data_IF_441540283182
#
_entry.id   IF_441540283182
#
_cell.length_a   1.000
_cell.length_b   1.000
_cell.length_c   1.000
_cell.angle_alpha   90.00
_cell.angle_beta   90.00
_cell.angle_gamma   90.00
#
_symmetry.space_group_name_H-M   'P 1'
#
loop_
_entity.id
_entity.type
_entity.pdbx_description
1 polymer ?
#
# COMPACT_ATOMS: atom_id res chain seq x y z
N UNK A 1 31.14 -7.57 24.60
CA UNK A 1 30.45 -7.22 23.33
C UNK A 1 29.40 -6.67 23.40
N UNK A 2 28.78 -5.20 23.47
CA UNK A 2 27.00 -4.92 23.14
C UNK A 2 26.45 -5.59 22.11
N UNK A 3 25.70 -6.19 22.45
CA UNK A 3 24.72 -6.71 21.24
C UNK A 3 23.46 -5.97 21.22
N UNK A 4 22.63 -5.60 22.34
CA UNK A 4 21.87 -4.78 22.43
C UNK A 4 21.39 -3.33 23.04
N UNK A 5 20.85 -2.28 22.86
CA UNK A 5 20.24 -1.23 23.41
C UNK A 5 19.13 -0.97 23.75
N UNK A 6 18.58 -0.48 24.58
CA UNK A 6 17.12 -0.15 24.94
C UNK A 6 16.84 1.42 24.78
N UNK A 7 16.40 1.83 23.97
CA UNK A 7 16.34 3.16 23.54
C UNK A 7 14.55 3.85 25.03
N UNK A 8 14.85 4.87 25.64
CA UNK A 8 14.33 4.81 26.81
C UNK A 8 13.55 6.55 25.96
N UNK A 9 14.16 6.77 25.41
CA UNK A 9 13.82 8.40 24.77
C UNK A 9 12.28 8.17 24.71
N UNK A 10 11.54 9.14 24.93
CA UNK A 10 10.15 9.82 24.69
C UNK A 10 9.46 10.03 23.31
N UNK A 11 8.00 9.47 23.44
CA UNK A 11 7.65 9.79 21.90
C UNK A 11 8.03 11.47 21.65
N UNK A 12 7.82 12.27 22.66
CA UNK A 12 7.34 13.86 22.49
C UNK A 12 9.17 14.00 21.88
N UNK A 13 10.11 13.49 22.04
CA UNK A 13 11.37 13.41 21.59
C UNK A 13 11.54 12.72 20.14
N UNK A 14 11.25 13.04 19.19
CA UNK A 14 11.46 12.59 18.25
C UNK A 14 12.52 12.54 17.47
N UNK A 15 13.08 13.85 17.34
CA UNK A 15 14.47 14.02 16.66
C UNK A 15 15.65 13.27 17.55
N UNK A 16 16.01 13.26 18.39
CA UNK A 16 16.71 12.68 19.53
C UNK A 16 16.39 10.85 19.70
N UNK A 17 15.09 10.72 19.77
CA UNK A 17 14.71 9.20 19.37
C UNK A 17 15.54 8.64 17.77
N UNK A 18 14.91 9.05 16.71
CA UNK A 18 15.85 8.70 15.62
C UNK A 18 17.11 9.16 15.20
N UNK A 19 17.96 9.89 15.89
CA UNK A 19 19.21 9.84 15.95
C UNK A 19 20.02 8.83 16.77
N UNK A 20 19.49 8.35 18.28
CA UNK A 20 19.89 7.26 18.53
C UNK A 20 19.39 5.73 18.06
N UNK A 21 18.60 5.59 17.32
CA UNK A 21 18.05 4.85 16.49
C UNK A 21 19.02 4.45 15.25
N UNK A 22 19.18 5.11 14.62
CA UNK A 22 20.48 5.46 13.45
C UNK A 22 21.89 5.31 14.17
N UNK A 23 22.34 5.53 14.66
CA UNK A 23 23.31 5.43 16.03
C UNK A 23 23.63 3.99 16.11
N UNK A 24 22.50 3.15 16.85
CA UNK A 24 21.93 1.75 16.86
C UNK A 24 21.86 0.98 15.77
N UNK A 25 21.56 1.11 14.73
CA UNK A 25 21.83 0.46 13.39
C UNK A 25 23.02 0.66 12.86
N UNK A 26 24.00 1.44 13.04
CA UNK A 26 25.20 1.78 12.38
C UNK A 26 25.79 0.71 12.96
N UNK A 27 25.70 0.96 14.47
CA UNK A 27 26.52 -0.23 15.40
C UNK A 27 26.12 -1.42 14.79
N UNK A 28 25.00 -1.97 14.18
CA UNK A 28 24.40 -3.18 14.19
C UNK A 28 24.14 -3.96 15.57
N UNK A 29 23.48 -2.94 16.85
CA UNK A 29 22.92 -3.55 17.55
C UNK A 29 21.68 -4.03 17.17
N UNK A 30 20.84 -4.95 17.95
CA UNK A 30 19.59 -4.94 18.03
C UNK A 30 18.77 -4.33 18.96
N UNK A 31 18.07 -3.18 18.63
CA UNK A 31 17.05 -1.81 19.17
C UNK A 31 16.00 -2.46 19.81
N UNK A 32 15.25 -2.28 21.31
CA UNK A 32 14.54 -2.21 21.15
C UNK A 32 13.90 -1.01 22.06
N UNK A 33 12.50 -0.55 21.55
CA UNK A 33 12.28 0.60 22.31
C UNK A 33 11.08 0.44 23.68
N UNK A 34 10.63 1.34 24.37
CA UNK A 34 9.95 1.44 25.58
C UNK A 34 8.98 1.51 24.80
N UNK A 35 7.56 0.70 25.12
CA UNK A 35 6.08 1.14 25.16
C UNK A 35 6.25 2.59 25.87
N UNK A 36 4.78 3.28 25.33
CA UNK A 36 4.82 4.39 25.67
C UNK A 36 3.90 4.49 26.87
N UNK A 37 3.46 5.70 27.99
CA UNK A 37 3.09 5.73 29.12
C UNK A 37 1.83 5.46 29.16
N UNK A 38 0.46 5.04 27.82
CA UNK A 38 -0.21 4.79 27.96
C UNK A 38 -0.47 3.77 27.49
N UNK A 39 0.19 2.98 26.74
CA UNK A 39 -0.10 1.59 27.00
C UNK A 39 0.70 0.55 27.95
N UNK A 40 1.80 1.55 28.73
CA UNK A 40 2.01 1.23 29.92
C UNK A 40 0.56 0.63 31.14
N UNK A 41 -0.01 2.13 30.97
CA UNK A 41 -1.44 2.34 32.13
C UNK A 41 -2.65 1.53 31.92
N UNK A 42 -2.51 0.86 30.52
CA UNK A 42 -3.53 0.06 29.95
C UNK A 42 -3.11 -1.45 30.46
N UNK A 43 -2.39 -1.51 31.35
CA UNK A 43 -2.30 -2.85 31.71
C UNK A 43 -1.93 -4.24 30.75
N UNK A 44 -0.94 -3.60 29.36
CA UNK A 44 0.08 -4.25 28.73
C UNK A 44 1.43 -4.83 28.49
N UNK A 45 1.63 -4.22 30.15
CA UNK A 45 3.61 -4.77 30.87
C UNK A 45 3.06 -6.29 30.65
N UNK A 46 4.03 -6.92 29.56
CA UNK A 46 4.33 -8.27 29.57
C UNK A 46 6.58 -7.76 28.85
N UNK A 47 6.75 -7.89 29.93
CA UNK A 47 8.06 -7.90 29.68
C UNK A 47 8.62 -8.29 28.17
N UNK A 48 8.03 -9.36 27.91
CA UNK A 48 8.66 -9.89 26.59
C UNK A 48 8.36 -9.00 25.33
N UNK A 49 7.37 -7.45 25.41
CA UNK A 49 6.72 -6.83 24.54
C UNK A 49 7.84 -5.55 24.15
N UNK A 50 9.31 -6.05 24.68
CA UNK A 50 10.17 -4.74 23.96
C UNK A 50 9.84 -4.61 22.71
N UNK A 51 9.53 -3.87 22.00
CA UNK A 51 9.37 -3.57 20.71
C UNK A 51 10.52 -3.30 19.76
N UNK A 52 10.22 -4.59 18.70
CA UNK A 52 11.02 -4.35 17.43
C UNK A 52 10.97 -3.05 17.16
N UNK A 53 12.29 -2.43 16.51
CA UNK A 53 12.17 -1.26 15.86
C UNK A 53 11.14 -1.09 14.91
N UNK A 54 9.90 -0.66 14.23
CA UNK A 54 9.02 -1.03 13.26
C UNK A 54 9.39 0.28 12.44
N UNK A 55 9.64 0.47 10.99
CA UNK A 55 9.80 1.24 10.22
C UNK A 55 9.35 2.89 10.46
N UNK A 56 8.16 2.70 10.77
CA UNK A 56 7.17 3.91 11.35
C UNK A 56 7.71 4.33 12.59
N UNK A 57 8.43 4.19 13.70
CA UNK A 57 9.06 4.77 14.66
C UNK A 57 10.24 5.09 14.03
N UNK A 58 11.29 5.13 12.54
CA UNK A 58 12.62 5.43 11.65
C UNK A 58 11.54 6.78 11.37
N UNK A 59 10.41 6.82 10.13
CA UNK A 59 9.73 7.84 9.60
C UNK A 59 9.13 8.90 10.48
N UNK A 60 9.33 8.48 11.92
CA UNK A 60 8.75 9.74 12.83
C UNK A 60 7.12 10.36 11.84
N UNK A 61 6.27 9.43 11.59
CA UNK A 61 5.36 9.62 11.02
C UNK A 61 3.78 8.64 12.29
N UNK A 62 3.06 10.11 12.43
CA UNK A 62 2.28 9.55 13.64
C UNK A 62 1.12 8.14 12.83
N UNK A 63 1.06 6.98 13.63
CA UNK A 63 0.01 6.13 13.00
C UNK A 63 -1.17 6.26 13.11
N UNK A 64 -1.88 6.54 11.92
CA UNK A 64 -3.22 7.22 11.45
C UNK A 64 -3.94 5.51 11.92
N UNK A 65 -4.45 5.89 13.26
CA UNK A 65 -6.07 4.97 13.42
C UNK A 65 -7.13 4.67 12.50
N UNK A 66 -7.16 3.69 11.86
CA UNK A 66 -8.54 3.47 10.57
C UNK A 66 -9.33 2.99 11.95
N UNK A 67 -10.52 3.64 11.72
CA UNK A 67 -12.12 2.79 12.14
C UNK A 67 -12.40 1.55 11.60
N UNK A 68 -11.72 0.73 11.94
CA UNK A 68 -11.60 -1.19 11.37
C UNK A 68 -13.60 -1.24 11.28
N UNK A 69 -14.36 -0.60 11.85
CA UNK A 69 -15.50 -1.05 11.94
C UNK A 69 -16.42 -0.70 10.64
N UNK A 70 -15.77 0.91 10.67
CA UNK A 70 -16.66 1.61 9.01
C UNK A 70 -15.48 0.94 8.16
N UNK A 71 -14.31 0.45 8.01
CA UNK A 71 -13.68 -0.43 6.91
C UNK A 71 -14.36 -1.62 6.78
N UNK A 72 -14.50 -2.45 7.39
CA UNK A 72 -15.49 -3.48 7.21
C UNK A 72 -16.78 -3.41 6.62
N UNK A 73 -17.65 -1.98 7.50
CA UNK A 73 -18.76 -1.77 7.03
C UNK A 73 -18.55 -2.02 5.22
N UNK A 74 -17.48 -1.20 4.36
CA UNK A 74 -17.23 -0.49 3.24
C UNK A 74 -17.13 -1.30 2.25
N UNK A 75 -16.12 -2.69 3.16
CA UNK A 75 -15.61 -3.71 2.24
C UNK A 75 -16.02 -5.12 1.97
N UNK A 76 -16.60 -5.72 3.74
CA UNK A 76 -17.25 -6.80 3.20
C UNK A 76 -18.14 -7.00 2.37
N UNK A 77 -17.72 -7.94 1.40
CA UNK A 77 -18.79 -8.79 1.12
C UNK A 77 -19.07 -7.79 -0.64
N UNK A 78 -18.04 -7.37 -0.42
CA UNK A 78 -17.56 -6.29 -1.49
C UNK A 78 -16.63 -7.07 -2.77
N UNK A 79 -17.21 -6.68 -4.37
CA UNK A 79 -16.41 -7.20 -5.54
C UNK A 79 -14.87 -5.70 -5.59
N UNK A 80 -13.84 -6.31 -5.71
CA UNK A 80 -12.73 -5.25 -5.29
C UNK A 80 -12.07 -5.22 -6.57
N UNK A 81 -11.75 -4.62 -7.37
CA UNK A 81 -10.49 -4.38 -8.14
C UNK A 81 -9.21 -3.51 -8.16
N UNK A 82 -8.19 -3.84 -8.14
CA UNK A 82 -6.91 -3.27 -7.63
C UNK A 82 -6.29 -3.69 -8.99
N UNK A 83 -5.82 -2.07 -9.40
CA UNK A 83 -4.85 -1.92 -10.28
C UNK A 83 -2.87 -1.40 -9.61
N UNK A 84 -2.57 -2.35 -10.34
CA UNK A 84 -0.81 -1.96 -9.69
C UNK A 84 -0.80 -3.11 -8.83
N UNK A 85 -1.55 -4.26 -8.37
CA UNK A 85 -1.81 -5.02 -7.75
C UNK A 85 -0.06 -5.87 -7.33
N UNK A 86 0.44 -5.95 -8.15
CA UNK A 86 1.59 -6.47 -8.13
C UNK A 86 2.80 -5.53 -7.26
N UNK A 87 3.08 -4.01 -7.15
CA UNK A 87 3.35 -3.19 -7.17
C UNK A 87 3.77 -3.30 -5.23
N UNK A 88 4.42 -2.43 -4.93
CA UNK A 88 4.64 -2.51 -3.50
C UNK A 88 3.17 -2.23 -2.76
N UNK A 89 2.04 -0.48 -2.85
CA UNK A 89 1.13 -0.37 -2.46
C UNK A 89 0.28 -1.29 -2.79
N UNK A 90 0.00 -2.06 -3.83
CA UNK A 90 -1.08 -2.58 -4.53
C UNK A 90 -1.19 -4.15 -3.84
N UNK A 91 0.35 -4.33 -3.67
CA UNK A 91 0.31 -5.98 -2.47
C UNK A 91 0.14 -5.95 -1.49
N UNK A 92 0.26 -4.38 -0.82
CA UNK A 92 0.16 -4.74 0.93
C UNK A 92 -1.38 -4.33 0.65
N UNK A 93 -2.39 -3.45 0.21
CA UNK A 93 -3.99 -3.43 -0.41
C UNK A 93 -4.17 -4.93 -0.29
N UNK A 94 -3.97 -5.36 -1.10
CA UNK A 94 -5.01 -6.88 -1.48
C UNK A 94 -4.75 -7.79 -0.14
N UNK A 95 -3.37 -7.90 0.99
CA UNK A 95 -3.10 -8.67 2.52
C UNK A 95 -4.54 -7.83 3.18
N UNK A 96 -4.41 -5.99 3.31
CA UNK A 96 -4.94 -5.88 4.21
C UNK A 96 -6.58 -6.13 3.86
N UNK A 97 -7.07 -5.78 2.60
CA UNK A 97 -8.82 -6.25 2.34
C UNK A 97 -8.99 -7.64 2.83
N UNK A 98 -7.99 -9.03 2.29
CA UNK A 98 -8.25 -10.19 2.92
C UNK A 98 -8.34 -9.95 3.89
N UNK A 99 -7.73 -9.46 5.50
CA UNK A 99 -8.40 -9.36 6.26
C UNK A 99 -10.00 -9.03 7.03
N UNK A 100 -10.58 -8.40 5.60
CA UNK A 100 -11.79 -7.70 6.07
C UNK A 100 -13.00 -8.82 5.33
N UNK A 101 -12.33 -9.80 4.78
CA UNK A 101 -13.43 -10.48 3.60
C UNK A 101 -14.03 -9.76 2.96
N UNK A 102 -13.55 -9.01 1.29
CA UNK A 102 -14.78 -8.87 0.49
C UNK A 102 -14.68 -10.11 -0.25
N UNK A 103 -15.70 -10.27 -1.17
CA UNK A 103 -16.30 -11.01 -1.59
C UNK A 103 -15.07 -11.15 -2.86
N UNK A 104 -15.15 -10.22 -3.28
CA UNK A 104 -13.77 -10.78 -4.67
C UNK A 104 -12.90 -10.06 -4.60
N UNK A 105 -11.60 -10.03 -5.02
CA UNK A 105 -10.48 -9.25 -5.50
C UNK A 105 -9.69 -9.62 -6.42
N UNK A 106 -9.89 -8.70 -7.19
CA UNK A 106 -9.43 -8.49 -8.95
C UNK A 106 -7.89 -8.16 -8.93
N UNK A 107 -6.66 -8.78 -8.98
CA UNK A 107 -5.58 -8.24 -9.00
C UNK A 107 -4.71 -7.73 -10.17
N UNK A 108 -5.02 -6.84 -10.79
CA UNK A 108 -4.24 -6.69 -11.82
C UNK A 108 -3.11 -5.63 -12.30
N UNK A 109 -2.47 -5.91 -12.71
CA UNK A 109 -1.16 -5.86 -13.11
C UNK A 109 -0.29 -5.71 -14.84
N UNK A 110 0.66 -4.98 -15.06
CA UNK A 110 0.99 -5.35 -15.93
C UNK A 110 2.54 -5.71 -16.42
N UNK A 111 2.72 -6.24 -15.30
CA UNK A 111 4.17 -6.78 -14.90
C UNK A 111 3.74 -8.55 -14.64
N UNK A 112 3.93 -9.80 -15.69
CA UNK A 112 3.79 -11.00 -15.41
C UNK A 112 4.42 -11.15 -13.93
N UNK A 113 6.04 -10.91 -13.62
CA UNK A 113 6.54 -11.03 -12.23
C UNK A 113 5.75 -10.83 -11.22
N UNK A 114 5.28 -9.67 -11.14
CA UNK A 114 4.92 -8.99 -10.04
C UNK A 114 3.39 -9.46 -9.31
N UNK A 115 2.94 -10.10 -11.01
CA UNK A 115 1.32 -11.02 -10.53
C UNK A 115 1.57 -12.34 -10.19
N UNK A 116 2.31 -12.91 -10.37
CA UNK A 116 3.00 -14.37 -9.75
C UNK A 116 3.45 -14.28 -8.79
N UNK A 117 4.31 -13.59 -8.60
CA UNK A 117 5.00 -12.93 -6.96
C UNK A 117 3.64 -13.07 -6.22
N UNK A 118 3.16 -12.15 -6.61
CA UNK A 118 1.64 -11.67 -5.64
C UNK A 118 0.67 -13.06 -5.58
N UNK A 119 0.13 -13.46 -6.34
CA UNK A 119 -0.33 -14.79 -6.52
C UNK A 119 0.16 -15.89 -5.54
N UNK A 120 1.80 -16.36 -5.46
CA UNK A 120 2.08 -17.11 -4.76
C UNK A 120 2.18 -16.80 -3.01
N UNK A 121 2.38 -15.50 -2.77
CA UNK A 121 2.30 -15.13 -1.53
C UNK A 121 0.90 -14.66 -1.24
N UNK A 122 -0.09 -14.94 -1.89
CA UNK A 122 -1.07 -15.20 -1.19
C UNK A 122 -2.07 -16.72 -1.29
N UNK A 123 -1.73 -17.63 -2.52
CA UNK A 123 -2.23 -18.56 -2.20
C UNK A 123 -2.40 -19.72 -1.23
N UNK A 124 -1.04 -19.30 -0.28
CA UNK A 124 -0.71 -19.90 0.58
C UNK A 124 -1.89 -19.61 2.08
N UNK A 125 -2.25 -18.32 1.94
CA UNK A 125 -3.37 -18.27 2.90
C UNK A 125 -4.41 -18.50 3.07
N UNK A 126 -4.93 -19.22 3.99
CA UNK A 126 -6.66 -19.39 4.05
C UNK A 126 -7.56 -18.38 4.12
N UNK A 127 -8.30 -17.95 3.09
CA UNK A 127 -9.17 -17.03 3.30
C UNK A 127 -10.23 -17.55 2.41
N UNK A 128 -11.62 -16.97 2.99
CA UNK A 128 -13.13 -16.76 2.35
C UNK A 128 -12.70 -15.91 0.49
N UNK A 129 -12.17 -15.35 0.50
CA UNK A 129 -12.64 -14.28 -0.60
C UNK A 129 -11.64 -15.26 -2.25
N UNK A 130 -12.77 -14.97 -3.25
CA UNK A 130 -11.98 -15.11 -4.27
C UNK A 130 -10.76 -14.46 -4.95
N UNK A 131 -9.93 -14.54 -5.58
CA UNK A 131 -8.83 -13.94 -5.76
C UNK A 131 -8.58 -14.39 -7.20
N UNK A 132 -8.28 -13.60 -8.24
CA UNK A 132 -8.01 -13.38 -9.70
C UNK A 132 -7.06 -12.57 -9.97
N UNK A 133 -6.11 -12.90 -10.48
CA UNK A 133 -4.55 -12.63 -11.26
C UNK A 133 -4.68 -12.24 -12.50
N UNK A 134 -4.67 -10.82 -12.82
CA UNK A 134 -5.35 -10.90 -14.19
C UNK A 134 -3.64 -9.92 -14.43
N UNK A 135 -3.02 -10.33 -15.97
CA UNK A 135 -2.28 -9.96 -16.47
C UNK A 135 -2.78 -8.68 -17.39
N UNK A 136 -2.72 -7.72 -17.27
CA UNK A 136 -3.60 -6.62 -18.00
C UNK A 136 -2.82 -5.34 -18.23
N UNK A 137 -2.95 -4.06 -19.46
CA UNK A 137 -2.46 -2.94 -19.51
C UNK A 137 -3.58 -2.51 -19.31
N UNK A 138 -3.69 -1.39 -18.69
CA UNK A 138 -4.73 0.08 -17.93
C UNK A 138 -5.30 0.55 -19.10
N UNK A 139 -3.84 0.54 -19.64
CA UNK A 139 -4.20 1.52 -21.06
C UNK A 139 -4.91 0.67 -22.16
N UNK A 140 -5.13 -0.75 -22.24
CA UNK A 140 -5.59 -1.14 -22.89
C UNK A 140 -7.33 -1.48 -22.64
N UNK A 141 -8.14 -0.54 -23.21
CA UNK A 141 -9.59 -0.15 -23.44
C UNK A 141 -10.46 -1.36 -23.25
N UNK A 142 -10.00 -2.27 -24.27
CA UNK A 142 -11.04 -3.32 -24.50
C UNK A 142 -10.93 -4.22 -23.49
N UNK A 143 -9.41 -4.66 -23.09
CA UNK A 143 -9.28 -5.90 -21.81
C UNK A 143 -10.18 -5.16 -20.46
N UNK A 144 -9.82 -3.71 -20.60
CA UNK A 144 -10.61 -3.11 -19.11
C UNK A 144 -11.90 -3.07 -19.19
N UNK A 145 -12.65 -3.00 -20.34
CA UNK A 145 -13.84 -3.20 -20.62
C UNK A 145 -14.70 -4.31 -20.27
N UNK A 146 -13.95 -5.66 -20.72
CA UNK A 146 -13.98 -6.89 -20.53
C UNK A 146 -13.96 -7.44 -18.81
N UNK A 147 -12.75 -6.64 -18.13
CA UNK A 147 -12.83 -7.12 -16.70
C UNK A 147 -13.94 -6.79 -16.12
N UNK A 148 -14.31 -5.30 -16.05
CA UNK A 148 -15.42 -4.65 -16.17
C UNK A 148 -16.71 -5.55 -15.99
N UNK A 149 -17.03 -5.58 -16.98
CA UNK A 149 -17.96 -6.73 -17.64
C UNK A 149 -17.91 -7.92 -16.98
N UNK A 150 -17.24 -8.50 -16.78
CA UNK A 150 -16.60 -9.93 -15.74
C UNK A 150 -17.11 -9.98 -14.63
N UNK A 151 -16.12 -9.37 -13.73
CA UNK A 151 -16.01 -9.21 -12.50
C UNK A 151 -17.10 -8.37 -11.71
N UNK A 152 -17.56 -7.14 -12.58
CA UNK A 152 -18.34 -6.01 -11.96
C UNK A 152 -18.18 -5.31 -10.68
N UNK A 153 -17.13 -4.95 -10.24
CA UNK A 153 -16.55 -4.63 -9.00
C UNK A 153 -17.11 -3.39 -8.33
N UNK A 154 -17.47 -3.42 -7.33
CA UNK A 154 -18.16 -2.04 -6.35
C UNK A 154 -17.52 -1.30 -6.27
N UNK A 155 -16.15 -1.75 -5.86
CA UNK A 155 -15.02 -0.56 -5.45
C UNK A 155 -13.85 -0.65 -6.41
N UNK A 156 -12.91 0.08 -6.60
CA UNK A 156 -11.83 0.06 -7.34
C UNK A 156 -10.61 0.88 -7.38
N UNK A 157 -9.35 0.87 -6.24
CA UNK A 157 -8.12 1.14 -5.67
C UNK A 157 -7.10 1.12 -7.08
N UNK A 158 -6.99 2.46 -7.47
CA UNK A 158 -5.89 2.11 -8.36
C UNK A 158 -4.29 2.68 -7.59
N UNK A 159 -3.80 1.73 -8.26
CA UNK A 159 -2.09 1.85 -7.29
C UNK A 159 -0.86 1.68 -8.78
N UNK A 160 -1.62 1.41 -9.78
CA UNK A 160 -0.85 1.76 -11.06
C UNK A 160 -0.48 2.84 -11.82
N UNK A 161 1.05 3.27 -11.62
CA UNK A 161 1.60 4.16 -11.53
C UNK A 161 3.50 4.11 -11.94
N UNK A 162 4.05 4.51 -13.02
CA UNK A 162 5.23 4.49 -13.05
C UNK A 162 5.96 6.26 -12.02
N UNK A 163 6.28 6.11 -11.36
CA UNK A 163 7.06 6.93 -10.14
C UNK A 163 8.64 7.40 -10.09
N UNK A 164 9.12 6.76 -10.55
CA UNK A 164 11.31 6.93 -10.61
C UNK A 164 10.72 8.14 -11.75
N UNK A 165 11.61 9.39 -10.73
CA UNK A 165 11.27 10.96 -11.39
C UNK A 165 12.50 10.94 -12.49
N UNK A 166 13.52 10.34 -12.09
CA UNK A 166 14.88 10.37 -13.02
C UNK A 166 14.87 9.86 -14.44
N UNK A 167 14.05 8.28 -14.34
CA UNK A 167 13.35 7.80 -15.34
C UNK A 167 12.85 7.94 -16.35
N UNK A 168 11.27 8.64 -15.99
CA UNK A 168 10.59 9.18 -16.53
C UNK A 168 10.90 10.43 -17.19
N UNK A 169 11.64 11.76 -16.34
CA UNK A 169 12.41 12.97 -17.25
C UNK A 169 13.49 13.19 -18.45
N UNK A 170 14.38 11.41 -18.13
CA UNK A 170 15.23 11.64 -19.41
C UNK A 170 14.76 11.30 -20.63
N UNK A 171 14.30 10.42 -20.91
CA UNK A 171 13.67 9.90 -22.37
C UNK A 171 12.35 8.81 -22.35
N UNK A 172 11.76 9.31 -20.87
CA UNK A 172 10.15 8.63 -20.80
C UNK A 172 9.39 8.77 -20.48
N UNK A 173 9.02 10.41 -20.95
CA UNK A 173 8.16 11.19 -20.69
C UNK A 173 6.78 10.45 -21.22
N UNK A 174 6.70 10.82 -22.44
CA UNK A 174 5.75 9.83 -23.46
C UNK A 174 4.95 8.77 -22.89
N UNK A 175 5.88 7.89 -21.81
CA UNK A 175 5.66 6.74 -21.51
C UNK A 175 4.79 6.81 -20.20
N UNK A 176 5.23 7.86 -19.23
CA UNK A 176 5.05 8.39 -18.07
C UNK A 176 3.33 8.74 -18.59
N UNK A 177 3.37 9.95 -19.11
CA UNK A 177 1.97 10.16 -19.38
C UNK A 177 0.96 9.45 -19.92
N UNK A 178 1.33 8.96 -21.17
CA UNK A 178 0.51 7.58 -21.59
C UNK A 178 0.18 6.77 -20.21
N UNK A 179 1.17 6.45 -19.42
CA UNK A 179 0.55 5.66 -18.48
C UNK A 179 -0.14 5.94 -16.83
N UNK A 180 0.65 7.01 -16.33
CA UNK A 180 -0.47 7.47 -15.39
C UNK A 180 -1.64 9.04 -15.39
N UNK A 181 -1.59 9.29 -16.58
CA UNK A 181 -2.68 10.27 -17.14
C UNK A 181 -3.83 9.39 -17.96
N UNK A 182 -3.17 8.65 -18.94
CA UNK A 182 -4.39 8.29 -20.09
C UNK A 182 -4.57 6.93 -19.53
N UNK A 183 -3.63 6.41 -18.72
CA UNK A 183 -4.13 4.61 -18.40
C UNK A 183 -5.04 5.28 -17.01
N UNK A 184 -5.16 6.05 -16.24
CA UNK A 184 -5.99 6.64 -14.85
C UNK A 184 -6.93 7.26 -15.55
N UNK A 185 -7.24 7.78 -16.65
CA UNK A 185 -8.36 8.30 -17.69
C UNK A 185 -9.29 6.98 -17.17
N UNK A 186 -8.88 6.22 -18.50
CA UNK A 186 -8.88 5.27 -19.08
C UNK A 186 -10.06 4.40 -18.01
N UNK A 187 -9.02 4.01 -17.12
CA UNK A 187 -9.64 2.95 -15.77
C UNK A 187 -11.10 3.79 -15.30
N UNK A 188 -10.60 5.20 -15.21
CA UNK A 188 -11.70 5.95 -14.08
C UNK A 188 -12.81 5.66 -15.41
N UNK A 189 -12.72 6.16 -16.55
CA UNK A 189 -13.76 5.86 -17.44
C UNK A 189 -14.64 4.86 -17.20
N UNK A 190 -14.24 3.81 -17.35
CA UNK A 190 -14.44 2.41 -17.51
C UNK A 190 -15.39 2.02 -16.31
N UNK A 191 -14.64 2.67 -15.07
CA UNK A 191 -15.14 2.35 -13.83
C UNK A 191 -16.56 3.05 -13.66
N UNK A 192 -17.00 4.55 -14.17
CA UNK A 192 -17.90 5.41 -14.55
C UNK A 192 -18.87 4.43 -15.32
N UNK A 193 -18.62 4.08 -16.58
CA UNK A 193 -19.43 3.55 -17.55
C UNK A 193 -20.06 2.04 -16.66
N UNK A 194 -19.23 1.43 -15.89
CA UNK A 194 -19.52 0.14 -15.59
C UNK A 194 -20.13 0.29 -14.15
N UNK A 195 -20.77 1.30 -13.84
CA UNK A 195 -21.26 1.64 -12.20
C UNK A 195 -20.40 1.47 -11.04
N UNK A 196 -19.68 1.60 -11.03
CA UNK A 196 -18.38 1.62 -9.68
C UNK A 196 -19.20 2.32 -8.84
N UNK A 197 -19.26 1.96 -7.57
CA UNK A 197 -19.92 3.07 -6.71
C UNK A 197 -18.45 3.78 -5.86
N UNK A 198 -17.48 3.23 -5.93
CA UNK A 198 -15.98 4.15 -5.36
C UNK A 198 -14.91 3.94 -6.18
N UNK A 199 -14.09 4.69 -6.58
CA UNK A 199 -13.14 4.85 -7.13
C UNK A 199 -11.78 5.33 -6.54
N UNK A 200 -10.54 5.04 -5.98
CA UNK A 200 -9.99 5.13 -4.90
C UNK A 200 -8.67 5.08 -5.94
N UNK A 201 -7.94 6.66 -5.88
CA UNK A 201 -6.69 6.74 -6.27
C UNK A 201 -5.68 7.08 -5.82
N UNK A 202 -4.66 5.96 -5.92
CA UNK A 202 -3.74 6.51 -4.64
C UNK A 202 -2.73 7.06 -5.47
N UNK A 203 -2.52 8.37 -4.94
CA UNK A 203 -1.70 9.98 -5.25
C UNK A 203 -0.36 9.68 -4.00
N UNK A 204 -0.11 11.08 -4.72
CA UNK A 204 1.87 11.21 -4.36
C UNK A 204 1.80 12.45 -3.78
N UNK A 205 2.92 12.83 -2.71
CA UNK A 205 3.11 14.16 -2.55
C UNK A 205 3.66 14.86 -3.90
N UNK A 206 4.31 14.38 -4.88
CA UNK A 206 5.19 14.85 -5.93
C UNK A 206 4.00 15.79 -6.90
N UNK A 207 2.91 15.15 -7.08
CA UNK A 207 1.34 16.02 -7.78
C UNK A 207 1.24 17.43 -6.56
N UNK A 208 1.80 17.48 -5.48
CA UNK A 208 1.31 18.59 -4.78
C UNK A 208 2.25 19.94 -4.97
N UNK A 209 2.30 20.87 -5.60
CA UNK A 209 2.83 22.18 -6.33
C UNK A 209 4.49 21.52 -7.33
N UNK A 210 3.87 20.70 -8.47
CA UNK A 210 4.81 19.85 -9.01
C UNK A 210 5.88 20.76 -9.69
N UNK A 211 7.14 20.08 -9.14
CA UNK A 211 8.64 20.38 -9.98
C UNK A 211 8.98 19.38 -10.65
N UNK A 212 8.52 18.65 -11.10
CA UNK A 212 9.03 17.34 -12.05
C UNK A 212 7.81 16.59 -12.62
N UNK A 213 7.69 16.35 -14.08
CA UNK A 213 7.17 15.75 -15.30
C UNK A 213 6.14 14.99 -14.56
N UNK A 214 6.95 14.35 -13.89
CA UNK A 214 6.30 12.55 -12.83
C UNK A 214 5.00 13.38 -12.01
N UNK A 215 5.40 14.35 -11.46
CA UNK A 215 4.24 14.82 -10.22
C UNK A 215 3.03 15.73 -11.07
N UNK A 216 3.40 16.17 -12.46
CA UNK A 216 2.48 17.54 -13.10
C UNK A 216 1.63 16.41 -13.67
#
# INVERSE_FOLDING_TARGET
DLKQVIILIPETKQLERKQATNLAADLKLKILIMPSADEIIQGKLIFSRLKHVEVADLLGRNIINLNTQLLRQEIKGKRILISGAGGSIGSELCRQLLIIKPKIIVCVDISEYAIYQLEQSLSNQSHSTDLYFILADIKNSALIDGLFGQYKPDIVFHAAAYKHVPLIENDNVAAGFTNNVVGTYRLADAAIRAGVKKFVLVSTDKAVKPVNIMGA
#
